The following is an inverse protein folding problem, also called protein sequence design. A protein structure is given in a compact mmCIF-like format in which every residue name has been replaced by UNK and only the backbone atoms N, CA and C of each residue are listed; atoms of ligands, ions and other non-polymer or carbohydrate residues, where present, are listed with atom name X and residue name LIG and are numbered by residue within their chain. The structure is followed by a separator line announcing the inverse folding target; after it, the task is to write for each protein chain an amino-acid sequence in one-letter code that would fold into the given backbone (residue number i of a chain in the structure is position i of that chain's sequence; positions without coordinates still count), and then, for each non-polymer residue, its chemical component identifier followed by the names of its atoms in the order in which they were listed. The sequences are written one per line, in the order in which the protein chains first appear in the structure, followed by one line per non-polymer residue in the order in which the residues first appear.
data_IF_977644218139
#
_entry.id   IF_977644218139
#
_cell.length_a   1.000
_cell.length_b   1.000
_cell.length_c   1.000
_cell.angle_alpha   90.00
_cell.angle_beta   90.00
_cell.angle_gamma   90.00
#
_symmetry.space_group_name_H-M   'P 1'
#
loop_
_entity.id
_entity.type
_entity.pdbx_description
1 polymer ?
#
# COMPACT_ATOMS: atom_id res chain seq x y z
N UNK A 1 -24.29 -2.51 3.01
CA UNK A 1 -23.67 -1.37 3.63
C UNK A 1 -21.89 -2.26 2.77
N UNK A 2 -20.73 -1.02 2.47
CA UNK A 2 -19.12 -1.39 2.27
C UNK A 2 -19.04 -0.20 2.33
N UNK A 3 -17.73 -0.96 3.86
CA UNK A 3 -16.92 -0.02 4.17
C UNK A 3 -15.55 0.29 3.64
N UNK A 4 -15.21 1.46 3.40
CA UNK A 4 -14.16 2.00 2.47
C UNK A 4 -13.49 3.28 3.62
N UNK A 5 -11.72 3.52 3.46
CA UNK A 5 -12.04 4.93 4.02
C UNK A 5 -11.81 5.81 3.28
N UNK A 6 -12.68 6.98 3.76
CA UNK A 6 -13.06 7.81 2.98
C UNK A 6 -11.63 9.18 2.86
N UNK A 7 -12.02 9.92 2.04
CA UNK A 7 -10.74 11.26 1.74
C UNK A 7 -9.42 10.89 0.99
N UNK A 8 -9.61 10.05 -0.06
CA UNK A 8 -8.64 9.35 -0.99
C UNK A 8 -8.92 7.62 -1.53
N UNK A 9 -8.98 7.31 -0.57
CA UNK A 9 -8.59 5.67 -1.20
C UNK A 9 -10.43 5.03 -1.39
N UNK A 10 -11.42 5.41 -1.50
CA UNK A 10 -12.51 5.16 -1.81
C UNK A 10 -12.48 5.28 -3.45
N UNK A 11 -11.13 5.79 -4.33
CA UNK A 11 -11.62 6.00 -5.90
C UNK A 11 -11.00 4.56 -6.67
N UNK A 12 -10.39 3.60 -5.90
CA UNK A 12 -10.46 2.22 -6.32
C UNK A 12 -11.85 1.55 -6.40
N UNK A 13 -12.57 1.91 -5.57
CA UNK A 13 -13.35 1.13 -5.01
C UNK A 13 -14.73 1.81 -6.13
N UNK A 14 -14.80 3.23 -6.21
CA UNK A 14 -15.94 3.81 -7.17
C UNK A 14 -15.40 3.35 -8.72
N UNK A 15 -13.80 3.47 -9.13
CA UNK A 15 -13.63 3.00 -9.98
C UNK A 15 -14.35 1.60 -10.67
N UNK A 16 -14.02 0.78 -9.57
CA UNK A 16 -14.19 -0.48 -10.00
C UNK A 16 -15.69 -0.79 -10.08
N UNK A 17 -16.51 -0.14 -9.10
CA UNK A 17 -18.07 0.05 -9.20
C UNK A 17 -18.52 0.36 -10.64
N UNK A 18 -18.00 1.57 -11.02
CA UNK A 18 -18.63 2.51 -12.28
C UNK A 18 -18.00 2.09 -13.61
N UNK A 19 -17.14 0.61 -13.48
CA UNK A 19 -16.41 -0.02 -14.75
C UNK A 19 -17.78 -1.10 -14.82
N UNK A 20 -18.22 -1.40 -13.14
CA UNK A 20 -19.66 -2.56 -13.59
C UNK A 20 -20.99 -2.14 -13.53
N UNK A 21 -20.56 -0.36 -13.74
CA UNK A 21 -21.98 0.15 -14.18
C UNK A 21 -22.97 0.18 -12.77
N UNK A 22 -22.27 -0.03 -11.43
CA UNK A 22 -22.62 0.69 -10.39
C UNK A 22 -22.26 2.12 -10.18
N UNK A 23 -23.69 2.63 -9.45
CA UNK A 23 -23.38 4.18 -9.00
C UNK A 23 -23.35 3.65 -7.31
N UNK A 24 -21.87 4.08 -6.75
CA UNK A 24 -21.68 4.07 -5.42
C UNK A 24 -22.60 5.04 -4.63
N UNK A 25 -23.22 6.03 -4.94
CA UNK A 25 -24.43 6.82 -4.18
C UNK A 25 -25.68 6.36 -3.88
N UNK A 26 -26.10 5.41 -4.87
CA UNK A 26 -27.52 5.19 -5.16
C UNK A 26 -27.62 3.10 -5.09
N UNK A 27 -26.35 2.97 -5.80
CA UNK A 27 -26.96 0.93 -5.49
C UNK A 27 -26.02 0.50 -4.70
N UNK A 28 -25.26 1.52 -3.50
CA UNK A 28 -24.63 1.37 -2.47
C UNK A 28 -24.86 1.90 -1.21
N UNK A 29 -25.06 1.97 -0.08
CA UNK A 29 -24.35 2.63 1.37
C UNK A 29 -23.18 2.40 1.48
N UNK A 30 -22.17 3.48 1.08
CA UNK A 30 -20.72 3.42 1.93
C UNK A 30 -20.90 4.22 3.14
N UNK A 31 -20.00 3.37 3.72
CA UNK A 31 -19.84 4.10 5.05
C UNK A 31 -18.67 4.04 5.36
N UNK A 32 -18.23 5.06 6.07
CA UNK A 32 -16.50 5.45 6.40
C UNK A 32 -15.90 4.03 7.54
N UNK A 33 -14.95 3.61 6.79
CA UNK A 33 -14.19 2.37 7.35
C UNK A 33 -13.46 2.72 9.24
N UNK A 34 -13.44 2.15 9.94
CA UNK A 34 -12.06 2.87 11.10
C UNK A 34 -10.89 1.92 10.81
N UNK A 35 -9.72 1.90 11.41
CA UNK A 35 -8.14 1.59 10.95
C UNK A 35 -8.78 0.15 11.61
N UNK A 36 -9.77 -0.78 11.59
CA UNK A 36 -9.80 -1.93 12.02
C UNK A 36 -11.13 -2.59 11.06
N UNK A 37 -11.54 -3.96 11.60
CA UNK A 37 -11.92 -4.83 10.45
C UNK A 37 -13.48 -5.26 11.26
N UNK A 38 -13.26 -4.59 12.59
CA UNK A 38 -14.78 -4.89 13.40
C UNK A 38 -16.13 -4.87 12.48
N UNK A 39 -16.37 -3.58 11.64
CA UNK A 39 -17.85 -3.44 10.76
C UNK A 39 -18.00 -4.85 10.29
N UNK A 40 -16.69 -5.93 9.62
CA UNK A 40 -16.77 -6.78 8.37
C UNK A 40 -17.41 -8.08 9.30
N UNK A 41 -16.19 -8.06 10.64
CA UNK A 41 -16.15 -8.67 12.09
C UNK A 41 -17.56 -9.26 12.37
N UNK A 42 -18.07 -8.12 12.55
CA UNK A 42 -19.31 -8.54 13.09
C UNK A 42 -20.53 -7.87 12.24
N UNK A 43 -20.77 -8.27 10.62
CA UNK A 43 -21.14 -8.28 9.84
C UNK A 43 -22.14 -6.88 9.47
N UNK A 44 -21.61 -5.84 10.26
CA UNK A 44 -22.38 -4.42 9.65
C UNK A 44 -22.33 -4.00 8.52
N UNK A 45 -21.78 -4.56 7.89
CA UNK A 45 -20.74 -4.37 6.33
C UNK A 45 -20.77 -5.71 5.54
N UNK A 46 -21.26 -5.95 4.23
CA UNK A 46 -21.16 -7.20 3.72
C UNK A 46 -19.42 -7.00 2.98
N UNK A 47 -19.14 -5.72 2.52
CA UNK A 47 -17.83 -6.16 2.15
C UNK A 47 -16.62 -4.79 3.19
N UNK A 48 -15.35 -4.58 3.11
CA UNK A 48 -14.59 -3.89 3.64
C UNK A 48 -13.44 -3.59 2.92
N UNK A 49 -12.86 -2.36 2.83
CA UNK A 49 -11.84 -2.55 2.31
C UNK A 49 -10.61 -3.10 3.27
N UNK A 50 -9.49 -3.30 2.12
CA UNK A 50 -8.49 -3.44 2.97
C UNK A 50 -7.00 -3.72 2.16
N UNK A 51 -6.23 -3.07 3.26
CA UNK A 51 -4.55 -3.19 2.47
C UNK A 51 -4.05 -4.92 3.06
N UNK A 52 -3.53 -5.74 2.11
CA UNK A 52 -2.88 -7.04 2.39
C UNK A 52 -2.11 -7.49 2.98
N UNK A 53 -1.17 -5.79 3.77
CA UNK A 53 0.07 -6.03 4.48
C UNK A 53 -0.62 -5.92 5.74
N UNK A 54 -2.20 -4.93 5.89
CA UNK A 54 -2.56 -4.92 7.59
C UNK A 54 -3.65 -5.53 7.53
N UNK A 55 -5.38 -5.39 6.84
CA UNK A 55 -6.64 -5.16 7.72
C UNK A 55 -6.76 -6.39 6.75
N UNK A 56 -6.04 -6.94 5.87
CA UNK A 56 -6.28 -8.39 5.57
C UNK A 56 -5.97 -9.31 6.78
N UNK A 57 -4.39 -9.01 7.12
CA UNK A 57 -4.34 -9.88 8.49
C UNK A 57 -5.33 -10.05 9.73
N UNK A 58 -5.62 -8.57 9.85
CA UNK A 58 -6.41 -8.62 11.01
C UNK A 58 -7.82 -9.18 10.87
N UNK A 59 -8.16 -9.70 9.85
CA UNK A 59 -9.38 -10.89 9.38
C UNK A 59 -8.87 -12.19 10.04
N UNK A 60 -7.90 -12.54 9.33
CA UNK A 60 -7.25 -13.79 9.61
C UNK A 60 -6.68 -14.15 10.85
N UNK A 61 -6.38 -13.24 11.50
CA UNK A 61 -6.23 -13.41 13.07
C UNK A 61 -7.65 -13.36 13.92
N UNK A 62 -9.11 -13.74 13.80
CA UNK A 62 -9.94 -13.33 14.48
C UNK A 62 -10.17 -14.88 13.98
N UNK A 63 -10.42 -15.66 14.91
CA UNK A 63 -11.48 -16.70 14.90
C UNK A 63 -12.60 -16.81 14.17
N UNK A 64 -12.94 -17.58 13.04
CA UNK A 64 -14.13 -17.60 12.35
C UNK A 64 -15.37 -18.40 13.36
N UNK A 65 -16.42 -17.94 13.75
CA UNK A 65 -17.37 -18.40 14.49
C UNK A 65 -18.06 -19.71 14.60
N UNK A 66 -17.81 -20.21 12.98
CA UNK A 66 -18.51 -20.87 12.47
C UNK A 66 -17.86 -22.39 12.52
N UNK A 67 -16.47 -22.17 12.00
CA UNK A 67 -15.81 -23.21 12.56
C UNK A 67 -14.79 -23.20 13.63
N UNK A 68 -14.22 -22.70 14.47
CA UNK A 68 -13.55 -21.97 15.92
C UNK A 68 -12.62 -21.62 15.72
N UNK A 69 -11.54 -21.98 14.37
CA UNK A 69 -10.74 -21.76 13.87
C UNK A 69 -10.36 -20.35 13.11
N UNK A 70 -9.31 -20.35 13.22
CA UNK A 70 -8.68 -18.52 12.27
C UNK A 70 -9.53 -18.65 10.91
N UNK A 71 -10.11 -17.60 10.53
CA UNK A 71 -10.53 -17.38 9.54
C UNK A 71 -9.39 -17.70 8.40
N UNK A 72 -9.68 -18.68 7.27
CA UNK A 72 -8.49 -18.59 5.91
C UNK A 72 -8.89 -17.77 5.46
N UNK A 73 -8.22 -17.63 4.11
CA UNK A 73 -8.22 -17.02 3.18
C UNK A 73 -9.23 -17.93 2.18
N UNK A 74 -9.56 -19.15 2.04
CA UNK A 74 -10.70 -19.56 1.22
C UNK A 74 -12.40 -19.34 2.26
N UNK A 75 -12.28 -18.66 3.54
CA UNK A 75 -13.56 -18.20 4.08
C UNK A 75 -13.62 -16.55 3.65
N UNK A 76 -13.13 -15.63 2.33
CA UNK A 76 -13.19 -14.54 2.44
C UNK A 76 -13.25 -14.66 0.48
N UNK A 77 -14.10 -13.44 0.10
CA UNK A 77 -13.76 -13.38 -1.55
C UNK A 77 -13.21 -12.00 -1.59
N UNK A 78 -12.16 -12.09 -2.71
CA UNK A 78 -11.75 -10.99 -2.46
C UNK A 78 -11.98 -10.50 -3.83
N UNK A 79 -12.17 -8.99 -3.77
CA UNK A 79 -12.19 -7.84 -5.02
C UNK A 79 -10.41 -7.78 -5.14
N UNK A 80 -9.62 -8.13 -5.98
CA UNK A 80 -8.30 -7.40 -6.29
C UNK A 80 -8.73 -5.96 -7.44
N UNK A 81 -8.43 -4.98 -6.67
CA UNK A 81 -8.49 -3.82 -7.28
C UNK A 81 -7.14 -3.91 -8.65
N UNK A 82 -5.98 -4.60 -8.79
CA UNK A 82 -4.82 -5.30 -9.68
C UNK A 82 -5.68 -5.85 -10.85
N UNK A 83 -6.64 -7.14 -10.42
CA UNK A 83 -7.32 -7.74 -11.56
C UNK A 83 -8.64 -7.15 -12.06
N UNK A 84 -9.13 -6.15 -11.33
CA UNK A 84 -10.34 -5.38 -11.58
C UNK A 84 -9.53 -4.00 -12.40
N UNK A 85 -7.97 -4.10 -12.58
CA UNK A 85 -7.42 -2.59 -13.66
C UNK A 85 -7.93 -1.56 -13.01
N UNK A 86 -8.42 -1.32 -11.74
CA UNK A 86 -8.82 -0.05 -10.96
C UNK A 86 -7.76 0.04 -10.08
N UNK A 87 -6.49 -0.44 -9.17
CA UNK A 87 -6.16 0.08 -8.69
C UNK A 87 -5.23 1.44 -8.97
N UNK A 88 -4.64 2.22 -7.90
CA UNK A 88 -4.26 3.32 -8.03
C UNK A 88 -3.12 3.18 -7.55
N UNK A 89 -2.10 3.96 -7.94
CA UNK A 89 -0.51 4.26 -6.76
C UNK A 89 -0.93 4.77 -5.39
N UNK A 90 -0.53 4.41 -4.36
CA UNK A 90 -0.58 4.84 -3.46
C UNK A 90 0.67 5.74 -2.70
N UNK A 91 1.67 4.73 -1.47
CA UNK A 91 2.47 5.71 -0.72
C UNK A 91 3.43 6.57 -1.15
N UNK A 92 4.29 7.80 -1.56
CA UNK A 92 4.98 8.43 -2.11
C UNK A 92 5.81 9.34 -1.36
N UNK A 93 6.75 9.67 -1.60
CA UNK A 93 7.77 10.96 -1.53
C UNK A 93 7.47 11.82 -1.81
N UNK A 94 6.83 13.40 -1.48
CA UNK A 94 6.25 14.16 -1.67
C UNK A 94 7.33 15.45 -1.31
N UNK A 95 7.27 16.69 -2.47
CA UNK A 95 7.41 17.96 -1.84
C UNK A 95 7.32 18.71 -3.29
N UNK A 96 7.10 20.78 -2.43
CA UNK A 96 7.15 21.67 -2.95
C UNK A 96 8.02 21.73 -4.65
N UNK A 97 7.10 21.97 -5.34
CA UNK A 97 7.67 22.14 -6.70
C UNK A 97 9.32 23.60 -6.23
N UNK A 98 8.83 24.52 -5.41
CA UNK A 98 9.99 25.24 -5.29
C UNK A 98 11.32 25.35 -4.55
N UNK A 99 11.22 23.71 -3.39
CA UNK A 99 11.89 23.40 -2.37
C UNK A 99 12.91 22.62 -3.78
N UNK A 100 11.99 21.59 -4.61
CA UNK A 100 12.72 20.98 -5.81
C UNK A 100 13.68 21.93 -6.99
N UNK A 101 13.23 22.86 -6.57
CA UNK A 101 13.75 23.85 -8.27
C UNK A 101 15.11 24.67 -7.36
N UNK A 102 14.96 25.15 -6.16
CA UNK A 102 15.94 25.73 -5.33
C UNK A 102 17.27 24.71 -5.79
N UNK A 103 18.40 24.93 -6.36
CA UNK A 103 19.70 24.33 -6.76
C UNK A 103 20.63 23.93 -5.25
N UNK A 104 20.23 24.33 -4.47
CA UNK A 104 20.76 24.63 -3.01
C UNK A 104 19.75 22.81 -2.34
N UNK A 105 18.50 22.67 -2.83
CA UNK A 105 18.19 21.51 -1.53
C UNK A 105 17.96 20.31 -2.71
N UNK A 106 18.29 20.68 -4.04
CA UNK A 106 18.59 19.08 -4.47
C UNK A 106 19.84 17.91 -4.55
N UNK A 107 20.44 18.90 -3.62
CA UNK A 107 21.32 17.58 -3.27
C UNK A 107 20.48 17.01 -1.84
N UNK A 108 20.31 17.77 -1.38
CA UNK A 108 19.40 17.21 -0.08
C UNK A 108 17.97 16.39 -0.70
N UNK A 109 17.25 16.71 -0.98
CA UNK A 109 16.15 15.69 -1.71
C UNK A 109 17.40 14.57 -2.07
N UNK A 110 18.19 14.45 -2.92
CA UNK A 110 18.93 13.30 -3.67
C UNK A 110 19.52 12.40 -2.40
N UNK A 111 20.03 13.08 -1.36
CA UNK A 111 20.20 12.64 -0.07
C UNK A 111 19.19 11.56 1.02
N UNK A 112 18.26 12.47 1.28
CA UNK A 112 16.70 12.08 1.64
C UNK A 112 16.28 10.92 0.67
N UNK A 113 16.05 10.93 -0.27
CA UNK A 113 15.66 9.80 -0.72
C UNK A 113 16.74 8.73 -0.69
N UNK A 114 17.75 8.77 -0.83
CA UNK A 114 18.86 7.71 -1.01
C UNK A 114 19.06 7.27 0.86
N UNK A 115 18.81 8.16 1.47
CA UNK A 115 18.59 7.52 3.26
C UNK A 115 17.54 6.48 3.09
N UNK A 116 16.34 6.79 2.55
CA UNK A 116 14.97 6.27 2.65
C UNK A 116 15.04 5.30 2.29
N UNK A 117 15.51 4.84 0.82
CA UNK A 117 15.73 4.11 -0.26
C UNK A 117 16.64 2.52 0.49
N UNK A 118 18.21 3.23 0.99
CA UNK A 118 18.52 2.53 1.93
C UNK A 118 17.86 1.70 3.22
N UNK A 119 16.77 2.50 4.11
CA UNK A 119 16.27 2.11 5.16
C UNK A 119 15.20 0.89 4.54
N UNK A 120 14.38 1.07 2.99
CA UNK A 120 13.78 -0.10 3.04
C UNK A 120 14.69 -1.25 2.63
N UNK A 121 15.60 -1.21 2.02
CA UNK A 121 16.43 -2.42 1.65
C UNK A 121 16.90 -2.71 2.87
N UNK A 122 17.43 -2.49 4.16
CA UNK A 122 17.96 -2.77 5.13
C UNK A 122 16.78 -3.36 5.89
N UNK A 123 15.11 -3.07 5.66
CA UNK A 123 13.94 -3.71 6.24
C UNK A 123 13.75 -5.07 5.36
N UNK A 124 13.91 -5.01 3.96
CA UNK A 124 14.28 -6.14 3.53
C UNK A 124 14.98 -7.39 3.90
N UNK A 125 16.20 -7.26 3.89
CA UNK A 125 17.17 -7.57 4.69
C UNK A 125 16.95 -7.94 6.12
N UNK A 126 16.70 -7.22 6.88
CA UNK A 126 16.52 -7.56 8.40
C UNK A 126 15.08 -7.17 8.93
N UNK A 127 14.37 -8.17 8.41
CA UNK A 127 12.92 -7.68 9.05
C UNK A 127 12.78 -8.20 10.36
N UNK A 128 13.04 -8.88 11.31
CA UNK A 128 13.22 -9.18 12.48
C UNK A 128 13.44 -7.61 13.47
N UNK A 129 14.74 -6.75 12.67
CA UNK A 129 15.31 -5.76 13.20
C UNK A 129 14.03 -4.55 13.43
N UNK A 130 13.74 -4.42 11.78
CA UNK A 130 12.92 -3.47 11.32
C UNK A 130 10.95 -3.06 11.86
N UNK A 131 11.00 -5.05 12.27
CA UNK A 131 9.81 -5.02 13.37
C UNK A 131 10.09 -3.85 14.81
N UNK A 132 11.13 -4.33 15.20
CA UNK A 132 11.65 -4.11 16.84
C UNK A 132 11.56 -2.77 16.91
N UNK A 133 12.21 -1.85 15.54
CA UNK A 133 12.11 -0.52 15.56
C UNK A 133 10.54 0.11 15.30
N UNK A 134 9.69 -0.12 14.51
CA UNK A 134 8.43 0.03 14.43
C UNK A 134 7.87 -0.21 16.23
N UNK A 135 7.64 -1.49 16.74
CA UNK A 135 7.57 -1.68 18.20
C UNK A 135 7.99 -0.94 19.04
N UNK A 136 9.46 -0.38 18.95
CA UNK A 136 9.77 1.38 20.20
C UNK A 136 9.05 2.20 19.87
N UNK A 137 8.75 2.37 18.32
CA UNK A 137 7.73 3.78 18.60
C UNK A 137 6.54 3.46 18.58
N UNK A 138 5.58 2.64 18.39
CA UNK A 138 4.52 2.41 18.30
C UNK A 138 4.04 0.45 18.25
N UNK A 139 3.92 0.36 19.62
CA UNK A 139 3.46 -0.79 19.76
C UNK A 139 2.15 -1.69 19.98
N UNK A 140 1.23 -0.78 19.64
CA UNK A 140 -0.37 -0.77 19.37
C UNK A 140 -0.25 -1.90 18.62
N UNK A 141 -0.15 -2.32 17.22
CA UNK A 141 -0.11 -3.24 16.83
C UNK A 141 0.78 -4.70 17.41
N UNK A 142 0.34 -6.27 17.61
CA UNK A 142 1.50 -6.99 18.16
C UNK A 142 2.56 -7.65 17.20
N UNK A 143 3.72 -8.17 17.65
CA UNK A 143 5.09 -8.39 17.07
C UNK A 143 4.75 -9.22 15.85
N UNK A 144 3.41 -9.96 15.97
CA UNK A 144 3.45 -11.38 15.03
C UNK A 144 2.79 -10.47 13.40
N UNK A 145 1.63 -9.70 13.94
CA UNK A 145 1.07 -8.74 12.99
C UNK A 145 2.15 -8.08 12.42
N UNK A 146 2.91 -7.22 13.10
CA UNK A 146 3.75 -6.30 12.66
C UNK A 146 5.27 -6.95 11.87
N UNK A 147 5.16 -8.17 11.93
CA UNK A 147 6.27 -9.15 11.37
C UNK A 147 5.05 -9.68 9.76
N UNK A 148 4.09 -9.70 10.01
CA UNK A 148 3.35 -10.03 8.56
C UNK A 148 3.13 -8.97 7.73
N UNK A 149 2.98 -7.47 8.35
CA UNK A 149 2.84 -6.27 7.49
C UNK A 149 4.24 -6.09 6.76
N UNK A 150 5.41 -6.12 7.72
CA UNK A 150 6.70 -6.32 6.70
C UNK A 150 7.38 -7.01 5.78
N UNK A 151 6.68 -7.92 5.93
CA UNK A 151 6.63 -9.06 4.84
C UNK A 151 5.86 -9.51 3.86
N UNK A 152 4.55 -8.68 3.42
CA UNK A 152 3.94 -8.37 2.44
C UNK A 152 4.27 -7.02 1.99
N UNK A 153 4.90 -6.24 2.66
CA UNK A 153 5.10 -4.65 2.19
C UNK A 153 6.36 -5.16 1.29
N UNK A 154 7.36 -5.73 1.73
CA UNK A 154 8.54 -6.24 1.35
C UNK A 154 8.12 -7.02 -0.02
N UNK A 155 6.53 -7.59 -0.20
CA UNK A 155 6.68 -8.34 -1.77
C UNK A 155 6.09 -7.49 -2.54
N UNK A 156 5.34 -6.20 -2.04
CA UNK A 156 5.24 -5.25 -3.04
C UNK A 156 6.01 -4.17 -3.67
N UNK A 157 7.66 -4.04 -2.56
CA UNK A 157 8.16 -3.42 -3.14
C UNK A 157 9.40 -4.42 -3.84
N UNK A 158 9.35 -5.50 -3.40
CA UNK A 158 11.05 -6.24 -4.13
C UNK A 158 9.90 -7.08 -5.01
N UNK A 159 9.62 -6.78 -6.31
CA UNK A 159 8.64 -7.44 -7.24
C UNK A 159 10.01 -8.18 -8.05
N UNK A 160 11.65 -7.77 -8.57
CA UNK A 160 12.23 -8.52 -8.90
C UNK A 160 12.17 -7.55 -10.84
N UNK A 161 10.99 -6.74 -10.75
CA UNK A 161 10.88 -6.10 -12.23
C UNK A 161 10.86 -4.62 -11.99
N UNK A 162 10.60 -4.02 -10.86
CA UNK A 162 10.70 -2.20 -10.24
C UNK A 162 12.05 -1.94 -9.65
N UNK A 163 12.71 -0.85 -9.70
CA UNK A 163 14.17 -0.47 -9.06
C UNK A 163 13.38 0.54 -8.21
N UNK A 164 13.36 -0.07 -6.57
CA UNK A 164 12.44 0.42 -5.49
C UNK A 164 12.99 2.39 -5.82
N UNK A 165 11.87 2.89 -5.44
CA UNK A 165 11.40 3.85 -5.42
C UNK A 165 11.60 4.79 -6.73
N UNK A 166 11.85 4.05 -8.39
CA UNK A 166 11.57 4.83 -9.37
C UNK A 166 9.99 4.79 -9.71
N UNK A 167 9.50 6.36 -10.12
CA UNK A 167 8.02 5.59 -10.29
C UNK A 167 7.64 5.16 -11.82
N UNK A 168 7.27 4.35 -12.34
CA UNK A 168 6.53 3.59 -12.99
C UNK A 168 5.76 4.14 -13.94
N UNK A 169 5.79 4.83 -15.23
CA UNK A 169 5.34 5.34 -16.20
C UNK A 169 3.93 5.07 -16.16
N UNK A 170 4.03 3.85 -16.35
CA UNK A 170 2.28 2.98 -16.99
C UNK A 170 1.35 3.10 -15.45
N UNK A 171 1.98 2.91 -14.51
CA UNK A 171 1.66 2.52 -13.39
C UNK A 171 0.91 4.11 -12.86
N UNK A 172 1.72 5.35 -13.15
CA UNK A 172 1.03 6.22 -12.76
C UNK A 172 0.26 6.47 -14.27
N UNK A 173 0.39 6.28 -15.28
CA UNK A 173 -0.40 7.26 -16.23
C UNK A 173 -1.80 6.61 -15.72
N UNK A 174 -2.13 4.87 -15.73
CA UNK A 174 -3.08 4.67 -15.32
C UNK A 174 -3.59 5.06 -14.12
N UNK A 175 -2.97 5.35 -13.03
CA UNK A 175 -3.68 5.83 -11.38
C UNK A 175 -4.19 7.75 -12.31
N UNK A 176 -3.56 8.33 -13.14
CA UNK A 176 -4.16 9.63 -13.85
C UNK A 176 -5.39 9.31 -14.61
N UNK A 177 -5.46 8.65 -15.35
CA UNK A 177 -6.33 8.10 -16.06
C UNK A 177 -7.71 7.70 -15.27
N UNK A 178 -7.66 6.87 -14.29
CA UNK A 178 -9.03 6.40 -13.49
C UNK A 178 -9.01 8.13 -12.74
N UNK A 179 -8.08 8.73 -11.64
CA UNK A 179 -8.75 9.45 -11.35
C UNK A 179 -9.04 10.65 -12.43
N UNK A 180 -8.90 10.73 -13.37
CA UNK A 180 -9.62 11.73 -14.33
C UNK A 180 -10.97 11.67 -14.68
N UNK A 181 -11.15 10.17 -15.07
CA UNK A 181 -12.29 9.10 -15.97
C UNK A 181 -13.06 8.85 -13.84
N UNK A 182 -12.78 9.03 -13.14
CA UNK A 182 -13.95 8.61 -11.94
C UNK A 182 -13.85 10.40 -11.43
N UNK A 183 -13.36 11.43 -11.88
CA UNK A 183 -13.65 12.66 -11.15
C UNK A 183 -13.39 12.88 -9.99
N UNK A 184 -11.92 12.55 -9.98
CA UNK A 184 -11.06 13.04 -8.38
C UNK A 184 -10.16 13.99 -9.04
N UNK A 185 -9.82 14.39 -9.90
CA UNK A 185 -9.08 15.63 -11.17
C UNK A 185 -10.17 15.57 -11.94
N UNK A 186 -10.40 16.76 -12.28
CA UNK A 186 -11.12 17.76 -13.68
C UNK A 186 -10.60 18.06 -14.96
N UNK A 187 -9.01 17.62 -14.84
CA UNK A 187 -8.07 17.85 -15.96
C UNK A 187 -7.11 16.57 -16.09
N UNK A 188 -6.44 16.57 -16.45
CA UNK A 188 -5.78 15.19 -17.31
C UNK A 188 -4.32 15.27 -16.47
N UNK A 189 -3.66 14.67 -15.75
CA UNK A 189 -2.53 14.76 -14.46
C UNK A 189 -1.22 15.72 -15.40
N UNK A 190 -0.79 16.72 -15.11
CA UNK A 190 0.45 17.05 -15.35
C UNK A 190 1.94 16.41 -15.43
N UNK A 191 2.03 16.26 -16.84
CA UNK A 191 3.73 15.78 -16.79
C UNK A 191 4.75 15.95 -15.36
N UNK A 192 4.52 16.93 -15.04
CA UNK A 192 4.97 17.80 -14.00
C UNK A 192 4.45 16.97 -12.57
N UNK A 193 3.62 16.35 -12.36
CA UNK A 193 2.73 15.69 -11.17
C UNK A 193 4.03 14.71 -10.21
N UNK A 194 5.00 13.88 -11.29
CA UNK A 194 5.80 13.53 -10.96
C UNK A 194 7.26 13.73 -10.97
N UNK A 195 8.59 13.61 -10.85
CA UNK A 195 10.21 13.27 -10.84
C UNK A 195 10.70 12.44 -10.96
N UNK A 196 11.40 11.71 -11.30
CA UNK A 196 12.16 10.43 -11.41
C UNK A 196 13.42 10.92 -11.02
N UNK A 197 14.06 12.19 -11.26
CA UNK A 197 15.63 12.80 -11.48
C UNK A 197 15.74 12.35 -10.24
N UNK A 198 15.53 13.02 -8.87
CA UNK A 198 16.45 12.79 -7.44
C UNK A 198 16.40 11.09 -7.30
N UNK A 199 15.58 10.68 -7.23
CA UNK A 199 15.11 9.48 -6.99
C UNK A 199 16.30 8.26 -7.88
N UNK A 200 16.44 8.20 -8.97
CA UNK A 200 17.37 7.71 -10.20
C UNK A 200 18.53 8.59 -9.54
N UNK A 201 19.52 9.63 -9.64
CA UNK A 201 20.34 10.03 -9.07
C UNK A 201 20.50 9.50 -7.42
N UNK A 202 19.40 8.78 -6.46
CA UNK A 202 19.84 8.35 -5.42
C UNK A 202 20.08 6.57 -5.65
N UNK A 203 19.52 6.12 -6.62
CA UNK A 203 19.82 4.44 -6.97
C UNK A 203 20.99 4.67 -7.68
N UNK A 204 21.31 5.60 -8.70
CA UNK A 204 22.69 5.23 -9.38
C UNK A 204 23.91 5.64 -8.53
N UNK A 205 23.86 6.18 -7.25
CA UNK A 205 24.89 6.08 -6.21
C UNK A 205 25.28 4.89 -5.01
N UNK A 206 24.02 3.69 -5.75
CA UNK A 206 23.69 3.06 -4.77
C UNK A 206 24.28 1.85 -5.84
N UNK A 207 25.59 1.61 -5.90
CA UNK A 207 25.83 0.91 -7.20
C UNK A 207 26.46 -0.97 -6.40
N UNK A 208 26.34 -0.96 -5.00
CA UNK A 208 26.56 -2.36 -3.99
C UNK A 208 25.26 -2.72 -3.25
N UNK A 209 24.22 -2.09 -3.68
CA UNK A 209 23.27 -2.93 -3.12
C UNK A 209 22.15 -3.13 -3.99
N UNK A 210 21.26 -4.48 -3.90
CA UNK A 210 20.15 -4.78 -4.41
C UNK A 210 19.22 -3.85 -4.69
N UNK A 211 18.61 -2.57 -5.31
CA UNK A 211 18.09 -1.93 -5.52
C UNK A 211 16.67 -2.75 -6.70
N UNK A 212 16.53 -3.80 -7.38
CA UNK A 212 15.52 -4.05 -7.76
C UNK A 212 15.07 -5.38 -6.98
N UNK A 213 15.86 -5.95 -5.93
CA UNK A 213 14.74 -6.80 -5.21
C UNK A 213 15.03 -8.47 -6.31
N UNK A 214 16.18 -8.80 -6.71
CA UNK A 214 16.32 -9.82 -7.56
C UNK A 214 16.39 -11.02 -7.23
N UNK A 215 17.08 -11.03 -5.45
CA UNK A 215 17.11 -12.23 -5.05
C UNK A 215 16.18 -12.15 -3.60
N UNK A 216 15.25 -11.19 -3.50
CA UNK A 216 14.18 -11.28 -2.37
C UNK A 216 13.62 -12.71 -2.41
N UNK A 217 13.26 -13.46 -1.32
CA UNK A 217 12.66 -14.09 -0.77
C UNK A 217 11.78 -13.50 0.90
N UNK A 218 10.10 -13.61 0.49
CA UNK A 218 9.61 -13.44 1.76
C UNK A 218 9.62 -14.64 2.49
N UNK A 219 9.85 -14.02 3.65
CA UNK A 219 10.22 -15.35 5.10
C UNK A 219 8.36 -16.01 5.31
N UNK A 220 8.92 -17.26 5.83
CA UNK A 220 7.29 -17.77 6.12
C UNK A 220 7.10 -16.80 7.28
N UNK A 221 5.31 -16.74 7.45
CA UNK A 221 4.68 -16.22 9.07
C UNK A 221 3.54 -16.85 8.93
N UNK A 222 3.73 -17.17 9.88
CA UNK A 222 2.01 -17.33 10.74
C UNK A 222 1.05 -16.81 11.49
N UNK A 223 0.36 -16.58 10.86
CA UNK A 223 -0.31 -15.72 11.94
C UNK A 223 -1.14 -16.26 13.11
N UNK A 224 -1.53 -15.65 13.73
CA UNK A 224 -2.00 -16.21 15.43
C UNK A 224 -2.95 -15.71 15.59
N UNK A 225 -3.69 -15.69 16.77
CA UNK A 225 -4.97 -15.32 17.54
C UNK A 225 -4.53 -14.06 17.89
N UNK A 226 -5.18 -12.80 17.49
CA UNK A 226 -4.95 -11.39 17.50
C UNK A 226 -3.33 -10.74 17.15
N UNK A 227 -2.33 -11.68 16.21
CA UNK A 227 -1.72 -11.20 15.74
C UNK A 227 -0.16 -11.59 16.72
N UNK A 228 -0.55 -12.45 17.79
CA UNK A 228 0.65 -12.31 18.73
C UNK A 228 1.89 -12.92 18.21
#
# INVERSE_FOLDING_TARGET
KVAVWLGGNEFELYATLAKHGMDPQKDLTIVSQPFDMNLLLNRDVVAAAAMTYNEYAQVLEVKNPKSGQLYQPSDLEIVDFNQEGTAMLEDGIFSTQAFLNDAKNQDIAVRFVRASLKGWIYCRDNVSDCVDIVLKQGPTLPKGHQTWQMNEINKLIWDGQHIVGIMDDKQFQQTADIALKYGVIKKAADKAAYTTQFAQKAVDSMKDVDTLGKNYKPIPVSLTEGGK
#
